data_IF_581706877465
#
_entry.id   IF_581706877465
#
_cell.length_a   1.000
_cell.length_b   1.000
_cell.length_c   1.000
_cell.angle_alpha   90.00
_cell.angle_beta   90.00
_cell.angle_gamma   90.00
#
_symmetry.space_group_name_H-M   'P 1'
#
loop_
_entity.id
_entity.type
_entity.pdbx_description
1 polymer ?
#
# COMPACT_ATOMS: atom_id res chain seq x y z
N UNK A 1 -15.18 2.37 11.54
CA UNK A 1 -16.79 2.87 12.05
C UNK A 1 -17.42 3.06 11.40
N UNK A 2 -18.63 3.84 10.76
CA UNK A 2 -18.92 4.64 9.61
C UNK A 2 -19.50 2.88 9.25
N UNK A 3 -18.45 2.24 8.42
CA UNK A 3 -18.57 0.91 7.80
C UNK A 3 -19.87 -0.10 8.56
N UNK A 4 -19.28 -0.19 9.66
CA UNK A 4 -19.61 -1.37 10.69
C UNK A 4 -21.29 -1.03 10.68
N UNK A 5 -21.18 0.32 11.41
CA UNK A 5 -22.27 0.84 11.91
C UNK A 5 -23.40 0.93 10.26
N UNK A 6 -23.30 0.61 9.19
CA UNK A 6 -24.07 0.77 7.89
C UNK A 6 -24.45 -0.53 7.72
N UNK A 7 -23.81 -2.13 8.49
CA UNK A 7 -23.87 -3.41 8.17
C UNK A 7 -22.52 -4.23 7.27
N UNK A 8 -21.73 -3.48 7.12
CA UNK A 8 -20.70 -3.76 6.11
C UNK A 8 -20.17 -4.81 7.08
N UNK A 9 -19.19 -6.08 6.81
CA UNK A 9 -18.85 -6.55 7.39
C UNK A 9 -17.44 -7.54 6.38
N UNK A 10 -16.53 -8.15 6.92
CA UNK A 10 -15.39 -8.71 6.06
C UNK A 10 -14.51 -7.44 5.16
N UNK A 11 -14.44 -6.59 5.61
CA UNK A 11 -14.13 -5.02 4.86
C UNK A 11 -12.91 -4.48 5.74
N UNK A 12 -11.94 -3.91 5.30
CA UNK A 12 -10.97 -3.07 6.00
C UNK A 12 -11.25 -1.34 4.93
N UNK A 13 -10.53 -0.44 5.70
CA UNK A 13 -10.66 0.79 5.22
C UNK A 13 -9.32 1.50 4.88
N UNK A 14 -9.13 1.89 3.74
CA UNK A 14 -7.72 2.54 3.58
C UNK A 14 -8.09 4.23 2.35
N UNK A 15 -6.94 3.89 2.01
CA UNK A 15 -7.48 5.43 0.69
C UNK A 15 -6.24 4.98 -0.53
N UNK A 16 -7.17 5.15 -1.49
CA UNK A 16 -6.97 4.51 -2.86
C UNK A 16 -6.94 6.27 -3.76
N UNK A 17 -6.38 6.37 -4.34
CA UNK A 17 -6.18 8.17 -5.18
C UNK A 17 -6.82 8.99 -4.38
N UNK A 18 -6.30 9.36 -3.03
CA UNK A 18 -6.90 10.11 -2.15
C UNK A 18 -7.90 10.37 -2.25
N UNK A 19 -9.06 8.88 -1.89
CA UNK A 19 -10.12 8.95 -1.57
C UNK A 19 -10.18 7.47 -0.24
N UNK A 20 -10.78 7.47 0.80
CA UNK A 20 -11.22 6.58 1.65
C UNK A 20 -12.38 5.57 1.11
N UNK A 21 -12.03 4.40 1.11
CA UNK A 21 -12.61 3.48 0.47
C UNK A 21 -12.69 2.09 1.32
N UNK A 22 -13.88 1.08 1.00
CA UNK A 22 -13.71 -0.25 1.81
C UNK A 22 -13.13 -0.92 0.92
N UNK A 23 -11.97 -1.89 1.40
CA UNK A 23 -11.64 -3.02 0.54
C UNK A 23 -12.28 -4.42 1.23
N UNK A 24 -12.36 -5.57 0.38
CA UNK A 24 -12.38 -6.99 1.06
C UNK A 24 -11.24 -7.50 1.85
N UNK A 25 -11.32 -7.69 2.76
CA UNK A 25 -10.02 -8.32 3.58
C UNK A 25 -9.66 -9.40 2.83
N UNK A 26 -10.19 -10.62 2.08
CA UNK A 26 -9.48 -11.35 1.69
C UNK A 26 -8.50 -10.93 0.17
N UNK A 27 -9.18 -10.18 -0.54
CA UNK A 27 -8.22 -9.22 -1.51
C UNK A 27 -7.09 -8.04 -0.82
N UNK A 28 -7.32 -7.98 -0.08
CA UNK A 28 -6.48 -6.76 0.32
C UNK A 28 -5.05 -8.13 1.24
N UNK A 29 -5.34 -9.21 1.41
CA UNK A 29 -4.64 -10.03 2.01
C UNK A 29 -3.62 -11.41 1.13
N UNK A 30 -4.55 -11.23 -0.08
CA UNK A 30 -4.06 -11.95 -1.04
C UNK A 30 -2.50 -12.01 -1.64
N UNK A 31 -2.29 -10.89 -1.76
CA UNK A 31 -0.49 -11.03 -1.93
C UNK A 31 0.28 -9.56 -1.35
N UNK A 32 1.22 -9.79 -0.54
CA UNK A 32 2.11 -8.89 0.04
C UNK A 32 2.11 -7.46 -1.16
N UNK A 33 2.39 -6.12 -0.75
CA UNK A 33 2.63 -5.25 -1.41
C UNK A 33 4.58 -5.69 -1.22
N UNK A 34 5.03 -6.07 -2.48
CA UNK A 34 6.70 -6.03 -2.88
C UNK A 34 7.24 -4.59 -3.21
N UNK A 35 8.30 -4.21 -2.38
CA UNK A 35 9.07 -3.16 -3.18
C UNK A 35 9.54 -3.18 -4.56
N UNK A 36 9.33 -2.87 -5.20
CA UNK A 36 10.24 -2.31 -6.61
C UNK A 36 11.54 -1.70 -6.83
N UNK A 37 12.52 -2.21 -7.02
CA UNK A 37 13.71 -2.08 -6.30
C UNK A 37 14.00 -0.72 -8.28
N UNK A 38 13.28 -1.26 -9.38
CA UNK A 38 13.26 -0.22 -10.67
C UNK A 38 12.40 1.03 -10.54
N UNK A 39 11.49 1.10 -9.23
CA UNK A 39 10.73 2.27 -9.03
C UNK A 39 11.72 3.38 -8.69
N UNK A 40 10.82 4.68 -9.15
CA UNK A 40 11.28 6.02 -8.89
C UNK A 40 11.45 6.39 -6.93
N UNK A 41 10.76 5.96 -6.54
CA UNK A 41 10.92 6.22 -5.17
C UNK A 41 12.18 5.31 -4.47
N UNK A 42 12.43 4.01 -4.71
CA UNK A 42 13.23 3.20 -4.85
C UNK A 42 14.84 3.94 -4.91
N UNK A 43 14.95 4.53 -6.18
CA UNK A 43 15.88 4.74 -6.32
C UNK A 43 15.89 6.29 -5.73
N UNK A 44 15.14 7.25 -5.51
CA UNK A 44 15.27 8.44 -4.58
C UNK A 44 15.84 7.76 -3.08
N UNK A 45 15.75 7.11 -2.47
CA UNK A 45 15.97 6.38 -0.83
C UNK A 45 17.44 5.78 -1.63
N UNK A 46 17.82 5.28 -2.33
CA UNK A 46 19.42 5.20 -2.66
C UNK A 46 20.49 6.36 -3.01
N UNK A 47 19.63 7.57 -3.29
CA UNK A 47 20.23 8.86 -3.42
C UNK A 47 20.44 9.39 -2.08
N UNK A 48 19.49 9.57 -1.29
CA UNK A 48 18.98 9.87 0.01
C UNK A 48 20.00 9.05 0.93
N UNK A 49 20.67 7.95 1.06
CA UNK A 49 21.04 7.45 1.48
C UNK A 49 22.81 7.29 1.62
N UNK A 50 23.13 7.61 -0.06
CA UNK A 50 24.49 7.81 -0.65
C UNK A 50 24.91 6.57 -0.80
N UNK A 51 23.83 5.34 -1.09
CA UNK A 51 24.04 4.21 -0.96
C UNK A 51 24.99 3.71 -2.76
N UNK A 52 26.21 2.98 -2.48
CA UNK A 52 26.66 2.47 -3.64
C UNK A 52 25.69 1.74 -4.93
N UNK A 53 25.99 2.29 -5.83
CA UNK A 53 25.62 1.32 -6.72
C UNK A 53 26.18 0.01 -6.95
N UNK A 54 25.91 -1.20 -6.20
CA UNK A 54 26.56 -2.32 -6.58
C UNK A 54 26.31 -3.44 -7.87
N UNK A 55 25.97 -2.30 -9.18
CA UNK A 55 25.98 -3.20 -10.52
C UNK A 55 27.11 -2.85 -11.42
#
# INVERSE_FOLDING_TARGET
VHGAFAGYSGITVGICNTHYVYFPIPEVIAQPRVLDPNSRMWHRCLTSTGQPDFI
#
